data_IF_910087010905
#
_entry.id   IF_910087010905
#
_cell.length_a   1.000
_cell.length_b   1.000
_cell.length_c   1.000
_cell.angle_alpha   90.00
_cell.angle_beta   90.00
_cell.angle_gamma   90.00
#
_symmetry.space_group_name_H-M   'P 1'
#
loop_
_entity.id
_entity.type
_entity.pdbx_description
1 polymer ?
#
# COMPACT_ATOMS: atom_id res chain seq x y z
N UNK A 1 -35.38 7.89 4.71
CA UNK A 1 -34.71 7.34 5.84
C UNK A 1 -33.32 7.77 5.90
N UNK A 2 -33.03 7.65 7.21
CA UNK A 2 -31.68 8.67 8.06
C UNK A 2 -30.46 7.53 7.09
N UNK A 3 -29.79 8.15 6.61
CA UNK A 3 -28.74 8.33 6.29
C UNK A 3 -27.81 7.25 7.86
N UNK A 4 -27.84 6.13 7.31
CA UNK A 4 -26.51 5.00 7.68
C UNK A 4 -25.25 5.77 8.49
N UNK A 5 -24.81 6.17 9.36
CA UNK A 5 -23.48 6.57 9.91
C UNK A 5 -22.91 5.63 9.65
N UNK A 6 -21.50 5.84 8.40
CA UNK A 6 -21.06 5.14 7.74
C UNK A 6 -19.48 5.79 7.82
N UNK A 7 -18.60 4.91 8.78
CA UNK A 7 -17.20 5.35 9.01
C UNK A 7 -16.10 4.33 8.43
N UNK A 8 -15.26 4.81 8.51
CA UNK A 8 -13.38 3.68 7.92
C UNK A 8 -12.92 4.26 8.86
N UNK A 9 -12.42 3.43 9.63
CA UNK A 9 -11.25 3.49 10.54
C UNK A 9 -9.78 2.74 10.24
N UNK A 10 -8.96 3.31 10.12
CA UNK A 10 -7.66 2.58 9.31
C UNK A 10 -6.45 2.96 10.56
N UNK A 11 -6.29 1.59 11.32
CA UNK A 11 -4.90 1.50 12.34
C UNK A 11 -3.67 1.40 11.37
N UNK A 12 -2.98 2.37 11.09
CA UNK A 12 -1.59 2.78 9.99
C UNK A 12 -0.69 2.57 11.20
N UNK A 13 0.15 3.01 10.53
CA UNK A 13 1.77 3.32 10.57
C UNK A 13 2.19 3.94 10.36
N UNK A 14 2.98 5.08 9.94
CA UNK A 14 3.52 6.42 9.36
C UNK A 14 4.12 5.74 7.81
N UNK A 15 5.47 5.18 8.17
CA UNK A 15 6.11 4.37 6.76
C UNK A 15 5.54 2.72 6.53
N UNK A 16 4.49 2.34 7.02
CA UNK A 16 4.22 1.18 6.45
C UNK A 16 3.71 1.54 5.13
N UNK A 17 4.30 0.42 4.31
CA UNK A 17 3.95 0.74 2.79
C UNK A 17 2.25 -0.08 2.02
N UNK A 18 2.07 -1.31 3.21
CA UNK A 18 0.71 -1.60 3.41
C UNK A 18 -0.26 -0.55 3.50
N UNK A 19 0.06 -0.12 4.61
CA UNK A 19 -0.98 1.22 5.36
C UNK A 19 -1.10 2.36 3.57
N UNK A 20 -0.28 2.71 3.77
CA UNK A 20 0.08 3.55 2.54
C UNK A 20 -0.77 3.29 1.05
N UNK A 21 -0.93 1.96 1.02
CA UNK A 21 -2.10 0.92 -0.15
C UNK A 21 -3.13 1.85 0.30
N UNK A 22 -3.62 1.61 1.68
CA UNK A 22 -5.26 2.05 1.87
C UNK A 22 -5.05 3.42 2.07
N UNK A 23 -4.05 4.03 2.38
CA UNK A 23 -4.45 5.32 2.51
C UNK A 23 -4.68 6.15 0.78
N UNK A 24 -3.93 5.90 0.09
CA UNK A 24 -3.89 6.10 -1.53
C UNK A 24 -5.11 6.04 -2.13
N UNK A 25 -5.71 4.72 -2.11
CA UNK A 25 -7.31 4.37 -1.87
C UNK A 25 -8.59 4.57 -2.10
N UNK A 26 -8.17 5.38 -0.32
CA UNK A 26 -9.53 5.55 0.42
C UNK A 26 -9.12 7.52 -0.67
N UNK A 27 -8.04 7.93 -0.54
CA UNK A 27 -7.85 9.44 -0.57
C UNK A 27 -8.49 9.31 -2.41
N UNK A 28 -8.03 8.66 -3.13
CA UNK A 28 -8.42 7.97 -4.72
C UNK A 28 -9.93 8.32 -4.88
N UNK A 29 -10.48 7.61 -3.74
CA UNK A 29 -12.03 7.17 -3.99
C UNK A 29 -12.74 8.19 -3.31
N UNK A 30 -12.02 9.43 -2.35
CA UNK A 30 -12.61 10.30 -1.76
C UNK A 30 -13.42 9.60 -0.73
N UNK A 31 -12.78 8.95 0.23
CA UNK A 31 -13.53 8.37 0.81
C UNK A 31 -13.17 8.50 2.53
N UNK A 32 -13.55 9.54 2.95
CA UNK A 32 -13.27 9.79 4.54
C UNK A 32 -12.96 8.19 5.78
N UNK A 33 -11.97 8.88 6.47
CA UNK A 33 -11.15 8.22 6.70
C UNK A 33 -10.90 8.77 8.26
N UNK A 34 -10.67 7.82 9.53
CA UNK A 34 -10.22 8.15 10.68
C UNK A 34 -8.88 7.18 11.12
N UNK A 35 -7.55 7.83 11.17
CA UNK A 35 -6.46 7.19 11.46
C UNK A 35 -5.95 6.67 12.73
N UNK A 36 -5.82 5.46 13.45
CA UNK A 36 -5.11 5.36 15.05
C UNK A 36 -3.72 5.01 14.30
N UNK A 37 -3.03 6.14 14.45
CA UNK A 37 -1.49 5.53 14.46
C UNK A 37 -1.13 4.31 15.60
N UNK A 38 -0.45 2.99 15.20
CA UNK A 38 -0.05 1.95 15.29
C UNK A 38 1.79 1.61 15.58
N UNK A 39 2.02 2.57 16.41
CA UNK A 39 3.38 2.67 15.98
C UNK A 39 4.29 1.05 16.17
N UNK A 40 4.65 0.61 15.14
CA UNK A 40 5.49 -0.77 14.72
C UNK A 40 6.95 -1.09 15.53
N UNK A 41 7.71 0.58 15.89
CA UNK A 41 8.87 0.50 16.31
C UNK A 41 8.85 0.17 18.09
N UNK A 42 7.67 0.52 18.49
CA UNK A 42 7.41 0.78 20.23
C UNK A 42 6.58 -0.97 20.08
N UNK A 43 6.25 -1.76 18.95
CA UNK A 43 5.65 -2.99 19.12
C UNK A 43 4.42 -3.39 19.37
N UNK A 44 4.01 -1.77 19.35
CA UNK A 44 2.01 -1.75 19.32
C UNK A 44 1.48 -2.18 19.07
N UNK A 45 1.48 -2.94 17.61
CA UNK A 45 0.91 -4.32 17.30
C UNK A 45 1.09 -5.37 17.48
N UNK A 46 1.88 -5.83 18.51
CA UNK A 46 1.96 -7.27 19.38
C UNK A 46 1.46 -6.83 20.41
N UNK A 47 0.36 -6.15 20.67
CA UNK A 47 -0.03 -6.07 22.45
C UNK A 47 -1.36 -6.74 21.83
N UNK A 48 -2.08 -7.22 23.00
CA UNK A 48 -3.13 -8.02 23.46
C UNK A 48 -4.27 -7.38 22.64
N UNK A 49 -4.68 -6.15 23.11
CA UNK A 49 -5.55 -5.32 22.65
C UNK A 49 -5.55 -5.33 20.67
N UNK A 50 -4.50 -4.99 20.23
CA UNK A 50 -3.67 -5.19 18.82
C UNK A 50 -4.66 -6.61 18.42
N UNK A 51 -4.16 -7.85 18.98
CA UNK A 51 -4.49 -8.84 18.34
C UNK A 51 -5.41 -9.05 18.44
N UNK A 52 -6.25 -8.82 19.56
CA UNK A 52 -8.00 -9.40 19.35
C UNK A 52 -8.58 -8.49 17.91
N UNK A 53 -8.40 -7.54 17.49
CA UNK A 53 -8.40 -6.42 16.16
C UNK A 53 -7.86 -7.39 15.13
N UNK A 54 -6.56 -7.79 15.10
CA UNK A 54 -5.86 -8.01 13.92
C UNK A 54 -5.27 -9.00 14.54
N UNK A 55 -5.34 -10.84 14.36
CA UNK A 55 -4.93 -12.15 15.10
C UNK A 55 -3.42 -11.91 14.10
N UNK A 56 -3.29 -11.45 12.81
CA UNK A 56 -1.77 -11.27 12.36
C UNK A 56 -1.00 -10.17 13.28
N UNK A 57 -1.65 -9.48 13.53
CA UNK A 57 -0.30 -8.53 14.70
C UNK A 57 0.37 -7.48 13.83
N UNK A 58 -0.18 -7.05 12.70
CA UNK A 58 0.29 -6.12 11.58
C UNK A 58 -0.42 -4.64 11.47
N UNK A 59 -0.21 -4.04 10.59
CA UNK A 59 -0.80 -3.25 10.36
C UNK A 59 -0.68 -3.02 8.44
N UNK A 60 -2.03 -3.10 7.73
CA UNK A 60 -3.15 -1.57 8.51
C UNK A 60 -3.95 -3.31 8.73
N UNK A 61 -5.19 -2.27 9.40
CA UNK A 61 -6.36 -2.81 9.55
C UNK A 61 -7.60 -2.05 9.42
N UNK A 62 -8.29 -2.36 8.46
CA UNK A 62 -9.75 -1.17 7.94
C UNK A 62 -10.60 -1.91 8.59
N UNK A 63 -11.17 -1.01 9.83
CA UNK A 63 -12.52 -1.05 10.55
C UNK A 63 -13.47 -0.04 9.48
N UNK A 64 -14.35 -1.03 9.23
CA UNK A 64 -15.65 -0.25 8.62
C UNK A 64 -16.93 -0.58 9.40
N UNK A 65 -17.39 0.63 9.79
CA UNK A 65 -18.49 0.72 11.35
C UNK A 65 -20.10 1.04 10.20
N UNK A 66 -20.78 0.40 10.59
CA UNK A 66 -22.35 0.63 9.78
C UNK A 66 -23.29 -0.26 10.78
N UNK A 67 -23.95 0.70 11.04
CA UNK A 67 -25.05 0.10 11.55
C UNK A 67 -24.79 -0.83 12.89
N UNK A 68 -23.98 0.20 13.79
CA UNK A 68 -22.99 -0.30 15.11
C UNK A 68 -22.53 -1.58 14.70
N UNK A 69 -21.66 -2.34 13.71
CA UNK A 69 -21.38 -3.05 13.69
C UNK A 69 -20.14 -2.89 12.91
N UNK A 70 -18.77 -3.33 13.79
CA UNK A 70 -17.46 -3.25 13.02
C UNK A 70 -16.95 -4.50 12.17
N UNK A 71 -16.96 -3.86 10.76
CA UNK A 71 -16.23 -5.02 9.96
C UNK A 71 -14.74 -5.18 9.67
N UNK A 72 -14.42 -5.91 10.33
CA UNK A 72 -12.67 -5.86 10.24
C UNK A 72 -12.14 -6.34 9.77
N UNK A 73 -11.43 -5.86 8.27
CA UNK A 73 -10.83 -6.28 7.14
C UNK A 73 -8.77 -6.34 7.44
N UNK A 74 -8.62 -7.21 7.82
CA UNK A 74 -7.22 -7.15 7.64
C UNK A 74 -6.78 -7.86 6.23
N UNK A 75 -4.69 -7.65 5.89
CA UNK A 75 -4.78 -7.65 4.79
C UNK A 75 -4.71 -6.59 3.87
N UNK A 76 -3.28 -5.76 3.70
CA UNK A 76 -4.30 -4.46 2.43
C UNK A 76 -4.50 -4.38 1.29
N UNK A 77 -4.59 -6.06 0.38
CA UNK A 77 -5.31 -6.53 -0.72
C UNK A 77 -6.33 -6.60 -0.88
N UNK A 78 -6.74 -7.26 0.27
CA UNK A 78 -7.98 -7.97 0.77
C UNK A 78 -9.00 -6.03 0.59
N UNK A 79 -8.58 -5.57 1.77
CA UNK A 79 -8.87 -4.34 1.75
C UNK A 79 -9.12 -3.67 0.40
N UNK A 80 -8.29 -3.37 -0.37
CA UNK A 80 -8.81 -2.72 -1.26
C UNK A 80 -9.71 -3.64 -2.51
N UNK A 81 -9.75 -4.80 -2.73
CA UNK A 81 -10.75 -5.40 -3.26
C UNK A 81 -12.09 -5.30 -2.42
N UNK A 82 -12.29 -5.12 -1.67
CA UNK A 82 -13.19 -4.92 -0.43
C UNK A 82 -14.07 -3.55 -0.60
N UNK A 83 -12.92 -2.39 -0.70
CA UNK A 83 -13.26 -0.80 -1.16
C UNK A 83 -13.87 -0.46 -2.65
N UNK A 84 -13.18 -1.70 -3.67
CA UNK A 84 -13.75 -1.71 -4.83
C UNK A 84 -15.54 -2.48 -4.83
N UNK A 85 -15.31 -3.55 -4.40
CA UNK A 85 -16.73 -3.68 -4.49
C UNK A 85 -17.67 -3.01 -3.33
N UNK A 86 -17.17 -2.32 -2.33
CA UNK A 86 -18.03 -1.41 -1.82
C UNK A 86 -18.78 -0.15 -2.08
N UNK A 87 -17.70 0.58 -2.74
CA UNK A 87 -18.06 1.97 -3.62
C UNK A 87 -17.37 1.69 -5.03
N UNK A 88 -18.64 0.99 -5.99
CA UNK A 88 -18.64 1.13 -7.08
C UNK A 88 -18.37 2.51 -8.06
N UNK A 89 -19.00 3.32 -7.66
CA UNK A 89 -19.63 4.50 -7.97
C UNK A 89 -18.84 5.61 -8.09
N UNK A 90 -17.61 5.37 -6.69
CA UNK A 90 -16.49 6.26 -6.50
C UNK A 90 -14.79 6.01 -7.89
N UNK A 91 -14.02 6.29 -8.16
CA UNK A 91 -13.14 6.37 -8.75
C UNK A 91 -12.68 4.71 -8.58
N UNK A 92 -12.88 4.31 -9.83
CA UNK A 92 -12.36 2.77 -9.97
C UNK A 92 -11.13 2.64 -10.63
N UNK A 93 -10.15 1.82 -9.34
CA UNK A 93 -8.53 1.39 -9.27
C UNK A 93 -8.97 -0.16 -10.16
N UNK A 94 -9.66 -0.43 -11.06
CA UNK A 94 -9.65 -1.94 -11.74
C UNK A 94 -10.45 -1.32 -12.88
N UNK A 95 -9.85 -1.71 -13.99
CA UNK A 95 -10.37 -1.83 -15.42
C UNK A 95 -11.92 -2.82 -15.49
N UNK A 96 -13.09 -2.25 -16.38
CA UNK A 96 -13.78 -2.81 -16.24
C UNK A 96 -14.37 -4.12 -16.23
N UNK A 97 -15.25 -4.47 -15.75
CA UNK A 97 -15.35 -6.06 -15.71
C UNK A 97 -15.44 -6.81 -17.16
N UNK A 98 -15.67 -5.92 -18.22
CA UNK A 98 -15.62 -6.47 -19.53
C UNK A 98 -14.22 -6.36 -20.24
N UNK A 99 -13.15 -6.17 -19.00
CA UNK A 99 -11.73 -6.57 -19.68
C UNK A 99 -11.08 -7.37 -19.23
N UNK A 100 -11.63 -8.37 -18.60
CA UNK A 100 -10.62 -9.60 -17.63
C UNK A 100 -9.32 -10.04 -17.75
N UNK A 101 -8.85 -9.29 -19.16
CA UNK A 101 -6.99 -9.03 -19.52
C UNK A 101 -6.14 -8.09 -18.65
N UNK A 102 -6.85 -7.34 -18.61
CA UNK A 102 -6.37 -6.03 -18.04
C UNK A 102 -6.56 -6.43 -16.42
N UNK A 103 -7.38 -6.69 -15.68
CA UNK A 103 -7.95 -7.15 -14.68
C UNK A 103 -6.70 -8.10 -13.82
N UNK A 104 -6.51 -9.05 -14.90
CA UNK A 104 -5.80 -10.53 -14.20
C UNK A 104 -4.22 -9.28 -14.30
N UNK A 105 -4.32 -8.44 -15.26
CA UNK A 105 -2.24 -8.09 -15.34
C UNK A 105 -2.51 -6.89 -13.96
N UNK A 106 -3.21 -6.38 -13.94
CA UNK A 106 -3.66 -5.50 -12.24
C UNK A 106 -3.15 -6.00 -11.60
N UNK A 107 -3.77 -6.85 -11.44
CA UNK A 107 -3.60 -8.25 -10.22
C UNK A 107 -2.03 -8.79 -10.17
N UNK A 108 -1.55 -9.02 -11.14
CA UNK A 108 -0.39 -9.82 -11.17
C UNK A 108 0.87 -8.71 -10.51
N UNK A 109 0.33 -7.45 -11.06
CA UNK A 109 1.58 -6.12 -10.76
C UNK A 109 1.41 -6.25 -9.40
N UNK A 110 -0.17 -6.13 -8.61
CA UNK A 110 -0.56 -6.13 -7.18
C UNK A 110 0.18 -7.25 -6.82
N UNK A 111 0.16 -8.26 -7.14
CA UNK A 111 0.96 -9.34 -6.35
C UNK A 111 2.46 -9.48 -6.29
N UNK A 112 3.03 -9.36 -7.53
CA UNK A 112 4.79 -8.88 -7.75
C UNK A 112 5.04 -8.26 -6.13
N UNK A 113 3.86 -7.13 -5.86
CA UNK A 113 4.37 -6.31 -5.25
C UNK A 113 4.00 -6.76 -3.81
N UNK A 114 2.58 -7.40 -3.59
CA UNK A 114 2.15 -8.09 -2.10
C UNK A 114 2.82 -9.24 -1.76
N UNK A 115 2.96 -10.55 -2.95
CA UNK A 115 3.87 -11.57 -1.93
C UNK A 115 4.92 -11.79 -2.29
N UNK A 116 5.57 -10.56 -3.24
CA UNK A 116 6.87 -11.30 -3.56
C UNK A 116 8.14 -10.65 -3.00
N UNK A 117 7.98 -9.30 -3.13
CA UNK A 117 8.49 -8.44 -2.37
C UNK A 117 8.47 -7.94 -1.23
N UNK A 118 7.16 -7.16 -0.98
CA UNK A 118 6.75 -6.94 0.61
C UNK A 118 7.05 -8.11 1.38
N UNK A 119 6.46 -9.33 1.21
CA UNK A 119 6.47 -10.46 2.70
C UNK A 119 8.10 -10.67 3.25
N UNK A 120 8.94 -10.49 2.43
CA UNK A 120 10.29 -10.87 2.31
C UNK A 120 11.19 -9.56 3.06
N UNK A 121 10.59 -8.90 2.66
CA UNK A 121 11.44 -7.45 2.77
C UNK A 121 11.01 -6.45 4.37
N UNK A 122 9.98 -7.06 4.62
CA UNK A 122 9.17 -6.80 5.63
C UNK A 122 10.07 -6.33 7.31
N UNK A 123 9.55 -5.12 8.16
CA UNK A 123 10.44 -4.75 9.12
C UNK A 123 10.78 -7.00 10.17
N UNK A 124 9.72 -7.20 10.09
CA UNK A 124 9.75 -8.97 10.80
C UNK A 124 10.53 -9.20 10.00
N UNK A 125 11.00 -9.83 8.99
CA UNK A 125 11.95 -10.31 8.35
C UNK A 125 13.18 -10.16 8.46
N UNK A 126 13.59 -8.69 8.12
CA UNK A 126 14.42 -8.15 8.34
C UNK A 126 14.95 -8.03 9.60
N UNK A 127 14.53 -7.97 10.92
CA UNK A 127 14.68 -8.29 12.37
C UNK A 127 15.48 -9.62 12.55
N UNK A 128 14.84 -10.24 11.78
CA UNK A 128 15.55 -12.19 11.72
C UNK A 128 16.56 -12.15 11.30
N UNK A 129 16.83 -11.63 9.79
CA UNK A 129 17.98 -11.61 9.34
C UNK A 129 19.36 -10.85 10.09
N UNK A 130 18.78 -10.14 10.45
CA UNK A 130 20.36 -9.02 11.21
C UNK A 130 20.12 -10.19 12.62
N UNK A 131 19.15 -11.06 13.18
CA UNK A 131 19.39 -11.44 14.53
C UNK A 131 20.28 -13.32 14.14
N UNK A 132 20.16 -13.45 12.68
CA UNK A 132 21.26 -14.50 12.37
C UNK A 132 22.62 -13.89 11.75
N UNK A 133 22.28 -12.74 11.94
CA UNK A 133 24.17 -12.33 11.13
C UNK A 133 24.08 -12.02 9.72
N UNK A 134 22.64 -11.36 9.26
CA UNK A 134 23.17 -11.70 7.86
C UNK A 134 22.81 -10.00 7.89
N UNK A 135 23.04 -9.30 6.42
CA UNK A 135 23.02 -8.06 6.09
C UNK A 135 21.49 -7.64 5.60
N UNK A 136 20.70 -7.12 6.37
CA UNK A 136 18.92 -6.57 6.33
C UNK A 136 19.04 -5.83 5.45
N UNK A 137 19.45 -4.98 5.15
CA UNK A 137 19.76 -3.26 4.38
C UNK A 137 19.98 -3.90 2.95
N UNK A 138 21.13 -5.22 3.33
CA UNK A 138 21.61 -5.63 1.52
C UNK A 138 20.48 -6.58 1.04
N UNK A 139 19.89 -7.45 2.04
CA UNK A 139 18.77 -8.59 2.14
C UNK A 139 17.48 -7.50 1.13
N UNK A 140 17.04 -6.51 1.78
CA UNK A 140 15.98 -5.57 1.42
C UNK A 140 16.23 -5.03 -0.23
N UNK A 141 17.47 -4.67 -0.49
CA UNK A 141 17.59 -3.88 -1.57
C UNK A 141 17.50 -4.95 -2.46
N UNK A 142 18.38 -5.99 -2.72
CA UNK A 142 17.98 -7.31 -3.78
C UNK A 142 16.64 -7.56 -3.82
N UNK A 143 16.15 -7.79 -2.88
CA UNK A 143 15.20 -8.98 -2.96
C UNK A 143 14.12 -7.54 -3.65
N UNK A 144 13.93 -6.35 -3.37
CA UNK A 144 12.98 -5.16 -3.99
C UNK A 144 13.75 -5.05 -5.24
N UNK A 145 14.71 -5.08 -5.66
CA UNK A 145 15.62 -5.06 -7.01
C UNK A 145 14.77 -5.94 -7.93
N UNK A 146 14.74 -7.24 -7.50
CA UNK A 146 13.99 -7.94 -8.32
C UNK A 146 12.70 -8.19 -8.44
N UNK A 147 12.06 -7.96 -7.52
CA UNK A 147 10.88 -7.69 -7.56
C UNK A 147 10.63 -6.53 -8.29
N UNK A 148 10.75 -5.47 -8.26
CA UNK A 148 10.88 -4.01 -9.47
C UNK A 148 11.35 -4.15 -11.07
N UNK A 149 12.36 -5.66 -11.09
CA UNK A 149 12.74 -6.10 -12.34
C UNK A 149 11.52 -7.35 -13.06
N UNK A 150 10.68 -7.55 -12.06
CA UNK A 150 10.13 -8.47 -12.63
C UNK A 150 8.65 -7.26 -12.96
N UNK A 151 8.12 -6.21 -11.92
CA UNK A 151 7.43 -5.52 -11.95
C UNK A 151 7.36 -4.68 -13.25
N UNK A 152 8.66 -4.45 -13.78
CA UNK A 152 8.80 -3.29 -15.17
C UNK A 152 8.39 -4.43 -15.88
N UNK A 153 9.10 -5.39 -16.29
CA UNK A 153 9.28 -6.25 -17.43
C UNK A 153 7.64 -6.90 -17.52
N UNK A 154 6.68 -6.77 -17.00
CA UNK A 154 5.49 -6.74 -16.68
C UNK A 154 4.43 -5.70 -17.32
N UNK A 155 5.16 -4.61 -16.63
CA UNK A 155 4.09 -3.27 -17.15
C UNK A 155 4.84 -2.51 -18.41
N UNK A 156 6.16 -2.90 -18.32
CA UNK A 156 6.65 -2.30 -20.02
C UNK A 156 5.53 -2.66 -21.26
N UNK A 157 4.92 -3.79 -20.99
CA UNK A 157 3.80 -4.61 -22.04
C UNK A 157 2.49 -4.17 -22.49
N UNK A 158 2.01 -2.88 -20.92
CA UNK A 158 0.81 -2.91 -20.62
C UNK A 158 0.35 -1.21 -20.31
N UNK A 159 1.43 -0.52 -20.24
CA UNK A 159 1.61 0.54 -19.29
C UNK A 159 1.43 1.91 -20.74
N UNK A 160 0.50 2.31 -20.28
CA UNK A 160 0.00 3.68 -20.92
C UNK A 160 0.66 5.03 -20.00
N UNK A 161 -0.18 5.90 -19.66
CA UNK A 161 0.16 6.85 -18.67
C UNK A 161 0.46 6.25 -17.32
N UNK A 162 -0.42 5.03 -16.62
CA UNK A 162 -0.14 4.12 -15.35
C UNK A 162 0.43 2.94 -16.12
N UNK A 163 0.63 1.95 -14.77
CA UNK A 163 0.89 0.46 -14.95
C UNK A 163 0.13 -0.19 -15.95
N UNK A 164 -1.23 -0.21 -16.48
CA UNK A 164 -1.89 -0.58 -17.48
C UNK A 164 -2.93 0.45 -17.70
N UNK A 165 -2.67 0.74 -18.85
CA UNK A 165 -3.24 2.07 -19.72
C UNK A 165 -2.92 3.55 -19.33
N UNK A 166 -4.00 4.26 -19.22
CA UNK A 166 -4.37 5.46 -18.97
C UNK A 166 -5.43 5.71 -17.71
N UNK A 167 -5.22 4.97 -16.36
CA UNK A 167 -6.26 4.99 -15.76
C UNK A 167 -5.59 5.15 -14.23
N UNK A 168 -5.45 5.44 -13.20
CA UNK A 168 -5.05 4.75 -11.85
C UNK A 168 -5.22 3.34 -11.54
N UNK A 169 -4.73 2.32 -11.07
CA UNK A 169 -5.21 0.97 -10.97
C UNK A 169 -4.73 0.76 -9.51
N UNK A 170 -5.27 -0.15 -8.57
CA UNK A 170 -4.29 -1.30 -7.83
C UNK A 170 -2.74 -1.27 -7.95
N UNK A 171 -2.39 -1.72 -9.17
CA UNK A 171 -1.24 -1.90 -9.37
C UNK A 171 -0.17 -0.58 -9.35
N UNK A 172 -0.37 0.65 -9.23
CA UNK A 172 0.02 2.03 -9.24
C UNK A 172 -0.40 2.41 -7.81
N UNK A 173 -1.35 1.93 -7.25
CA UNK A 173 -1.44 1.86 -5.61
C UNK A 173 -0.68 1.18 -4.48
N UNK A 174 0.08 0.03 -5.28
CA UNK A 174 0.73 -0.89 -4.76
C UNK A 174 2.45 -0.26 -5.03
N UNK A 175 2.19 0.06 -6.29
CA UNK A 175 3.90 0.34 -6.46
C UNK A 175 4.76 1.41 -5.86
N UNK A 176 3.37 2.89 -5.69
CA UNK A 176 4.04 3.99 -5.06
C UNK A 176 4.44 3.71 -3.42
N UNK A 177 4.15 3.27 -2.91
CA UNK A 177 4.39 2.87 -1.02
C UNK A 177 6.07 1.82 -1.44
N UNK A 178 5.99 0.92 -2.27
CA UNK A 178 7.04 -0.10 -2.63
C UNK A 178 8.09 0.93 -3.32
N UNK A 179 7.89 2.07 -4.23
CA UNK A 179 8.82 2.83 -4.80
C UNK A 179 9.41 3.37 -4.09
N UNK A 180 8.70 4.11 -2.92
CA UNK A 180 9.14 4.58 -1.77
C UNK A 180 10.47 4.25 -0.75
N UNK A 181 9.86 2.60 -0.46
CA UNK A 181 10.51 1.87 0.44
C UNK A 181 11.77 1.56 -0.26
N UNK A 182 11.86 1.34 -1.73
CA UNK A 182 12.99 0.85 -2.71
C UNK A 182 14.23 2.44 -2.77
N UNK A 183 13.24 3.55 -2.91
CA UNK A 183 14.55 5.09 -2.34
C UNK A 183 15.23 4.93 -0.98
N UNK A 184 14.03 5.25 -0.38
CA UNK A 184 14.85 4.37 1.07
C UNK A 184 15.83 3.39 1.14
N UNK A 185 16.15 2.56 0.72
CA UNK A 185 17.33 1.55 0.52
C UNK A 185 18.06 1.46 -0.29
N UNK A 186 17.93 2.39 -1.42
CA UNK A 186 19.21 2.83 -2.31
C UNK A 186 19.26 1.60 -3.28
N UNK A 187 17.95 1.01 -3.76
CA UNK A 187 17.78 0.33 -4.64
C UNK A 187 18.13 1.40 -6.30
N UNK A 188 18.84 1.19 -7.03
CA UNK A 188 19.29 1.85 -8.60
C UNK A 188 17.91 1.70 -9.49
N UNK A 189 17.46 2.82 -8.93
CA UNK A 189 15.65 3.13 -9.66
C UNK A 189 15.92 3.24 -11.29
N UNK A 190 16.82 4.04 -11.78
CA UNK A 190 17.25 4.29 -13.00
C UNK A 190 17.09 3.39 -14.02
N UNK A 191 17.49 1.66 -13.80
CA UNK A 191 17.15 0.46 -14.47
C UNK A 191 15.70 0.33 -14.53
N UNK A 192 14.60 1.15 -14.19
CA UNK A 192 13.10 0.98 -14.12
C UNK A 192 12.25 1.80 -15.02
N UNK A 193 13.20 2.04 -16.34
CA UNK A 193 12.16 3.33 -17.17
C UNK A 193 10.54 3.56 -16.80
N UNK A 194 9.93 2.09 -17.16
CA UNK A 194 8.69 2.47 -16.59
C UNK A 194 7.99 2.42 -15.66
N UNK A 195 8.43 1.92 -14.47
CA UNK A 195 7.84 2.80 -13.23
C UNK A 195 8.55 3.61 -12.84
N UNK A 196 9.20 4.31 -13.44
CA UNK A 196 9.78 5.88 -13.33
C UNK A 196 9.12 6.52 -13.61
N UNK A 197 8.68 6.51 -14.77
CA UNK A 197 7.18 7.34 -15.69
C UNK A 197 5.91 7.35 -14.91
N UNK A 198 5.56 6.01 -14.42
CA UNK A 198 4.23 5.70 -13.69
C UNK A 198 4.32 6.58 -12.79
N UNK A 199 5.62 6.56 -11.82
CA UNK A 199 6.02 7.33 -10.64
C UNK A 199 5.48 8.35 -10.43
N UNK A 200 6.29 9.48 -11.73
CA UNK A 200 5.98 10.57 -12.14
C UNK A 200 5.09 11.19 -12.10
N UNK A 201 3.88 10.79 -13.19
CA UNK A 201 3.03 10.77 -13.00
C UNK A 201 1.70 11.16 -12.06
N UNK A 202 2.02 10.39 -11.37
CA UNK A 202 1.30 9.91 -9.56
C UNK A 202 1.92 11.00 -8.41
N UNK A 203 3.23 11.39 -8.33
CA UNK A 203 3.56 11.16 -7.29
C UNK A 203 3.17 12.53 -6.63
N UNK A 204 2.69 13.59 -7.31
CA UNK A 204 2.49 15.23 -6.81
C UNK A 204 0.90 15.28 -7.18
N UNK A 205 -0.31 14.06 -7.53
CA UNK A 205 -1.36 13.46 -7.37
C UNK A 205 -2.19 13.59 -5.64
N UNK A 206 -2.88 14.91 -5.48
CA UNK A 206 -3.13 15.30 -3.81
C UNK A 206 -3.43 14.17 -2.96
N UNK A 207 -4.18 13.06 -3.80
CA UNK A 207 -4.27 11.88 -2.60
C UNK A 207 -3.04 11.11 -2.62
N UNK A 208 -1.97 11.13 -3.07
CA UNK A 208 -0.94 10.54 -3.25
C UNK A 208 -0.19 11.03 -2.00
N UNK A 209 0.05 12.60 -2.35
CA UNK A 209 0.98 13.47 -1.42
C UNK A 209 0.03 13.40 -0.05
N UNK A 210 -1.32 13.84 0.25
CA UNK A 210 -1.98 13.43 1.93
C UNK A 210 -1.14 11.91 1.98
N UNK A 211 -1.42 10.68 1.25
CA UNK A 211 -0.83 9.58 1.91
C UNK A 211 0.37 9.26 1.97
N UNK A 212 1.42 10.08 1.74
CA UNK A 212 3.08 9.66 1.33
C UNK A 212 3.14 10.08 2.88
N UNK A 213 4.40 9.20 3.23
CA UNK A 213 4.86 9.06 5.23
C UNK A 213 5.01 10.09 5.45
N UNK A 214 5.55 11.10 5.11
CA UNK A 214 5.79 12.63 5.75
C UNK A 214 5.03 12.90 6.13
N UNK A 215 3.46 12.97 5.54
CA UNK A 215 2.75 13.64 6.20
C UNK A 215 1.15 13.08 6.85
N UNK A 216 1.73 12.16 7.39
CA UNK A 216 0.62 11.01 8.02
C UNK A 216 1.02 11.78 9.95
N UNK A 217 0.06 11.61 11.03
CA UNK A 217 -0.60 12.17 11.86
C UNK A 217 0.87 12.19 12.82
N UNK A 218 1.39 10.51 12.57
CA UNK A 218 2.20 9.92 13.65
C UNK A 218 3.77 10.01 12.79
N UNK A 219 3.82 10.74 11.46
CA UNK A 219 5.53 10.96 11.37
C UNK A 219 5.90 11.78 12.51
N UNK A 220 7.32 11.60 12.60
CA UNK A 220 8.19 12.52 13.34
C UNK A 220 8.65 13.47 13.13
N UNK A 221 8.78 14.76 13.66
CA UNK A 221 8.90 16.20 13.58
C UNK A 221 9.80 16.45 12.57
N UNK A 222 10.55 15.96 12.63
CA UNK A 222 12.37 15.66 11.85
C UNK A 222 11.90 15.33 10.56
N UNK A 223 11.17 14.14 10.02
CA UNK A 223 11.16 13.68 8.79
C UNK A 223 9.87 14.49 8.48
N UNK A 224 9.09 15.43 8.72
CA UNK A 224 7.81 16.06 8.23
C UNK A 224 8.70 16.78 6.71
N UNK A 225 7.89 16.83 6.16
CA UNK A 225 8.36 18.08 5.16
C UNK A 225 7.91 19.13 5.27
N UNK A 226 8.01 20.20 5.06
CA UNK A 226 7.67 21.60 5.74
C UNK A 226 7.12 22.29 4.62
#
# INVERSE_FOLDING_TARGET
>A
MAEQEEEYILHSYFRSSCSARLRIALNLKSIPYTTIPTNLLRDQHLSPSHRALNPSASVPLLVHHVADVDFKVTQSVAALEYLEETHPSSTPLLPGADDPRARAVVRSLVNIVACDVQPVTNMRVMRRVRALGGDAERWNRELTADGLAAYEAVAREWAGAYSVGDRVSLADVCLLPAYWNAERFGVDLSAYPTIARVVGNLQDHEAVVRAHYFNQPDTPDELRRK
#
